data_IF_557632798504
#
_entry.id   IF_557632798504
#
_cell.length_a   1.000
_cell.length_b   1.000
_cell.length_c   1.000
_cell.angle_alpha   90.00
_cell.angle_beta   90.00
_cell.angle_gamma   90.00
#
_symmetry.space_group_name_H-M   'P 1'
#
loop_
_entity.id
_entity.type
_entity.pdbx_description
1 polymer ?
#
# COMPACT_ATOMS: atom_id res chain seq x y z
N UNK A 1 -23.25 3.63 1.95
CA UNK A 1 -22.08 4.15 1.69
C UNK A 1 -22.06 4.47 -0.08
N UNK A 2 -21.68 5.14 -0.46
CA UNK A 2 -21.49 5.11 -1.74
C UNK A 2 -20.32 4.47 -2.50
N UNK A 3 -20.33 3.52 -3.67
CA UNK A 3 -18.98 2.63 -3.75
C UNK A 3 -17.74 3.83 -3.85
N UNK A 4 -16.74 3.44 -3.61
CA UNK A 4 -15.26 4.02 -3.75
C UNK A 4 -14.94 3.85 -5.55
N UNK A 5 -14.46 4.83 -6.25
CA UNK A 5 -14.11 4.53 -7.63
C UNK A 5 -12.88 5.23 -7.48
N UNK A 6 -12.13 4.43 -8.08
CA UNK A 6 -10.45 5.14 -8.46
C UNK A 6 -10.26 4.54 -9.96
N UNK A 7 -9.76 5.82 -10.55
CA UNK A 7 -9.00 5.31 -11.93
C UNK A 7 -7.89 4.65 -11.33
N UNK A 8 -7.58 3.02 -12.13
CA UNK A 8 -6.67 2.66 -11.91
C UNK A 8 -5.66 2.26 -12.83
N UNK A 9 -4.65 2.28 -13.48
CA UNK A 9 -3.96 1.47 -14.64
C UNK A 9 -3.78 0.35 -14.39
N UNK A 10 -4.01 -1.07 -15.02
CA UNK A 10 -4.09 -2.33 -15.53
C UNK A 10 -2.77 -2.80 -15.08
N UNK A 11 -1.56 -2.67 -15.85
CA UNK A 11 -0.72 -2.53 -16.24
C UNK A 11 0.45 -2.51 -14.20
N UNK A 12 0.10 -1.36 -13.89
CA UNK A 12 0.47 -1.19 -12.37
C UNK A 12 -0.73 -1.91 -11.46
N UNK A 13 -1.25 -2.51 -11.77
CA UNK A 13 -2.38 -3.24 -10.36
C UNK A 13 -1.83 -4.72 -10.02
N UNK A 14 -1.14 -4.77 -10.65
CA UNK A 14 -0.34 -6.14 -10.37
C UNK A 14 0.61 -6.00 -9.06
N UNK A 15 0.81 -7.04 -7.87
CA UNK A 15 1.53 -7.31 -7.00
C UNK A 15 3.10 -7.81 -7.30
N UNK A 16 4.26 -6.76 -7.44
CA UNK A 16 5.42 -7.01 -7.74
C UNK A 16 6.40 -7.05 -6.53
N UNK A 17 7.37 -8.18 -6.75
CA UNK A 17 8.54 -8.33 -5.87
C UNK A 17 9.43 -7.47 -6.47
N UNK A 18 10.12 -6.32 -5.57
CA UNK A 18 10.97 -5.40 -5.71
C UNK A 18 12.26 -5.88 -5.24
N UNK A 19 12.48 -6.47 -4.12
CA UNK A 19 13.49 -7.20 -3.66
C UNK A 19 12.59 -8.15 -2.60
N UNK A 20 13.80 -9.56 -2.03
CA UNK A 20 12.82 -10.37 -1.13
C UNK A 20 12.20 -10.09 -0.39
N UNK A 21 10.51 -10.26 -0.04
CA UNK A 21 9.83 -9.91 1.05
C UNK A 21 9.09 -8.25 0.93
N UNK A 22 9.69 -7.81 -0.13
CA UNK A 22 9.09 -6.03 -0.55
C UNK A 22 8.07 -6.26 -1.74
N UNK A 23 7.48 -5.93 -1.56
CA UNK A 23 6.54 -5.96 -2.85
C UNK A 23 5.53 -4.37 -2.85
N UNK A 24 5.53 -4.20 -4.54
CA UNK A 24 4.24 -2.98 -4.58
C UNK A 24 3.62 -3.50 -5.33
N UNK A 25 1.96 -2.66 -5.58
CA UNK A 25 1.17 -2.45 -6.17
C UNK A 25 0.08 -1.43 -6.10
N UNK A 26 -0.70 -1.34 -6.87
CA UNK A 26 -1.72 -0.73 -7.27
C UNK A 26 -2.76 -1.14 -6.02
N UNK A 27 -4.05 0.24 -6.02
CA UNK A 27 -5.01 -0.45 -4.76
C UNK A 27 -6.09 -2.13 -5.74
N UNK A 28 -6.11 -2.09 -6.58
CA UNK A 28 -6.38 -3.90 -7.36
C UNK A 28 -5.74 -4.58 -6.87
N UNK A 29 -3.89 -5.01 -6.42
CA UNK A 29 -3.70 -5.73 -6.15
C UNK A 29 -3.05 -6.16 -4.69
N UNK A 30 -3.93 -5.22 -4.05
CA UNK A 30 -4.08 -5.62 -2.56
C UNK A 30 -5.55 -6.12 -2.23
N UNK A 31 -5.32 -7.31 -2.37
CA UNK A 31 -6.51 -8.34 -2.06
C UNK A 31 -6.22 -9.48 -1.25
N UNK A 32 -6.95 -9.78 -0.62
CA UNK A 32 -6.85 -11.16 0.96
C UNK A 32 -6.45 -12.23 0.45
N UNK A 33 -6.68 -12.64 -1.03
CA UNK A 33 -6.29 -13.64 -1.51
C UNK A 33 -4.55 -13.45 -1.67
N UNK A 34 -4.16 -12.11 -1.96
CA UNK A 34 -2.74 -11.56 -2.41
C UNK A 34 -2.23 -11.88 -0.82
N UNK A 35 -2.75 -10.85 -0.09
CA UNK A 35 -2.00 -11.06 1.33
C UNK A 35 -1.82 -12.34 2.32
N UNK A 36 -2.40 -13.07 1.60
CA UNK A 36 -2.23 -14.66 2.10
C UNK A 36 -1.21 -15.32 0.95
N UNK A 37 -1.23 -15.55 0.15
CA UNK A 37 -0.37 -16.05 -0.48
C UNK A 37 0.70 -15.37 -0.60
N UNK A 38 1.38 -14.37 -0.47
CA UNK A 38 2.38 -13.39 -0.25
C UNK A 38 3.04 -13.51 0.92
N UNK A 39 2.15 -13.70 2.12
CA UNK A 39 2.31 -14.05 3.65
C UNK A 39 2.75 -12.30 3.95
N UNK A 40 2.22 -11.39 3.28
CA UNK A 40 2.07 -10.47 3.88
C UNK A 40 1.87 -9.54 5.47
N UNK A 41 3.12 -9.51 6.05
CA UNK A 41 2.87 -8.58 7.54
C UNK A 41 2.22 -7.06 7.70
N UNK A 42 2.52 -6.64 6.70
CA UNK A 42 2.30 -4.91 6.75
C UNK A 42 1.90 -4.74 5.54
N UNK A 43 0.92 -3.56 5.86
CA UNK A 43 0.76 -2.77 4.25
C UNK A 43 0.84 -1.40 4.69
N UNK A 44 1.98 -0.66 4.02
CA UNK A 44 2.06 0.85 3.61
C UNK A 44 1.28 1.33 3.11
N UNK A 45 0.35 2.43 3.26
CA UNK A 45 -0.80 3.20 2.46
C UNK A 45 -0.39 4.56 1.78
N UNK A 46 0.67 4.79 0.91
CA UNK A 46 1.28 6.02 0.57
C UNK A 46 0.50 7.13 -0.24
N UNK A 47 -0.72 7.13 -0.12
CA UNK A 47 -1.88 7.47 -0.27
C UNK A 47 -2.73 8.34 0.51
N UNK A 48 -3.59 9.63 0.61
CA UNK A 48 -4.55 10.64 0.72
C UNK A 48 -5.78 9.80 0.45
N UNK A 49 -6.01 9.76 -0.49
CA UNK A 49 -7.54 10.00 -1.28
C UNK A 49 -8.19 8.00 -0.88
N UNK A 50 -6.80 6.76 -0.99
CA UNK A 50 -7.58 5.38 -0.61
C UNK A 50 -7.50 5.13 0.77
N UNK A 51 -8.61 4.74 1.27
CA UNK A 51 -8.65 4.02 2.83
C UNK A 51 -7.92 3.01 3.04
N UNK A 52 -7.76 2.87 4.01
CA UNK A 52 -7.38 1.11 4.57
C UNK A 52 -8.85 0.63 4.91
N UNK A 53 -8.73 -0.75 3.40
CA UNK A 53 -9.63 -1.44 3.63
C UNK A 53 -10.22 -2.92 4.98
N UNK A 54 -11.01 -2.54 5.82
CA UNK A 54 -11.10 -3.65 6.59
C UNK A 54 -11.62 -4.97 6.41
N UNK A 55 -11.88 -5.19 4.95
CA UNK A 55 -11.81 -6.17 4.33
C UNK A 55 -10.61 -6.87 4.11
N UNK A 56 -9.49 -6.41 4.19
CA UNK A 56 -8.25 -7.09 4.07
C UNK A 56 -7.86 -8.18 5.06
N UNK A 57 -8.36 -8.09 6.32
CA UNK A 57 -8.08 -9.10 7.66
C UNK A 57 -7.50 -8.02 8.85
N UNK A 58 -6.71 -8.72 9.78
CA UNK A 58 -6.14 -8.26 10.46
C UNK A 58 -4.80 -7.83 10.39
N UNK A 59 -4.09 -7.66 8.93
CA UNK A 59 -2.53 -7.48 8.64
C UNK A 59 -2.57 -5.87 9.08
N UNK A 60 -1.32 -6.01 9.80
CA UNK A 60 -1.16 -4.30 10.16
C UNK A 60 -1.16 -3.39 9.09
N UNK A 61 -1.49 -2.12 9.39
CA UNK A 61 -1.25 -1.34 8.39
C UNK A 61 -0.81 0.01 8.87
N UNK A 62 -0.03 0.60 7.90
CA UNK A 62 0.46 2.14 8.33
C UNK A 62 -0.64 2.81 6.78
N UNK A 63 -0.69 4.37 7.02
CA UNK A 63 -0.76 5.24 5.89
C UNK A 63 -0.35 6.50 6.71
N UNK A 64 0.20 6.59 5.17
CA UNK A 64 0.84 8.27 5.18
C UNK A 64 0.89 9.40 4.75
N UNK A 65 -0.80 9.16 4.35
CA UNK A 65 -1.42 10.37 4.35
C UNK A 65 -0.52 11.57 2.97
N UNK A 66 -0.22 10.81 1.76
CA UNK A 66 0.94 11.89 0.82
C UNK A 66 -0.14 11.74 -0.23
N UNK A 67 0.69 12.93 -1.21
CA UNK A 67 -0.32 13.37 -2.31
C UNK A 67 0.07 13.42 -3.30
N UNK A 68 0.04 12.06 -4.53
CA UNK A 68 0.88 12.14 -5.86
C UNK A 68 0.95 13.71 -6.65
N UNK A 69 1.97 14.22 -5.97
CA UNK A 69 2.32 15.79 -6.67
C UNK A 69 3.57 15.87 -5.92
N UNK A 70 4.09 17.07 -7.07
CA UNK A 70 6.00 16.99 -6.40
C UNK A 70 6.10 18.08 -5.56
N UNK A 71 5.20 18.48 -4.95
CA UNK A 71 5.53 19.87 -3.86
C UNK A 71 5.23 18.50 -2.77
N UNK A 72 4.94 17.32 -2.69
CA UNK A 72 4.74 16.47 -1.32
C UNK A 72 5.96 16.60 -0.85
N UNK A 73 6.03 16.39 0.60
CA UNK A 73 7.24 16.39 1.30
C UNK A 73 7.27 14.46 1.50
N UNK A 74 8.31 13.76 0.95
CA UNK A 74 8.49 12.66 1.23
C UNK A 74 9.58 11.77 2.20
N UNK A 75 10.46 13.09 2.68
CA UNK A 75 11.47 12.57 3.38
C UNK A 75 11.48 12.52 4.65
N UNK A 76 9.88 13.23 5.16
CA UNK A 76 9.69 13.34 6.58
C UNK A 76 9.46 11.69 7.33
N UNK A 77 8.71 11.05 5.81
CA UNK A 77 8.44 9.48 5.60
C UNK A 77 9.50 8.32 5.93
N UNK A 78 10.90 8.84 5.44
CA UNK A 78 11.57 7.37 5.20
C UNK A 78 12.22 6.95 6.25
N UNK A 79 12.94 7.70 7.35
CA UNK A 79 13.33 6.57 8.27
C UNK A 79 12.07 5.96 9.00
N UNK A 80 10.74 6.56 9.12
CA UNK A 80 9.75 5.92 10.03
C UNK A 80 9.55 4.42 9.17
N UNK A 81 9.30 4.98 7.92
CA UNK A 81 8.66 3.86 7.20
C UNK A 81 10.12 2.60 7.22
N UNK A 82 11.23 2.72 6.82
CA UNK A 82 12.29 1.89 6.69
C UNK A 82 12.29 1.30 7.97
N UNK A 83 12.18 1.59 9.06
CA UNK A 83 12.65 1.35 10.15
C UNK A 83 10.76 -0.04 10.43
N UNK A 84 10.25 0.29 9.98
CA UNK A 84 8.97 -0.59 10.39
C UNK A 84 8.99 -1.79 8.99
N UNK A 85 9.85 -1.53 8.10
CA UNK A 85 9.92 -2.51 7.08
C UNK A 85 10.94 -3.53 7.51
N UNK A 86 11.89 -3.05 8.08
CA UNK A 86 13.56 -4.11 8.11
C UNK A 86 13.09 -4.88 9.30
N UNK A 87 12.09 -4.46 10.50
CA UNK A 87 11.81 -5.22 11.88
C UNK A 87 11.19 -6.26 10.88
#
# INVERSE_FOLDING_TARGET
>A
MPPLSFRVNEEYAQLSEIIPGLFICGVNGLTAANICAFRIQLVVNCTREVPNLKCLGQVPRMKLWVEDTPEEDLFAHFDLVADQVDN
#
